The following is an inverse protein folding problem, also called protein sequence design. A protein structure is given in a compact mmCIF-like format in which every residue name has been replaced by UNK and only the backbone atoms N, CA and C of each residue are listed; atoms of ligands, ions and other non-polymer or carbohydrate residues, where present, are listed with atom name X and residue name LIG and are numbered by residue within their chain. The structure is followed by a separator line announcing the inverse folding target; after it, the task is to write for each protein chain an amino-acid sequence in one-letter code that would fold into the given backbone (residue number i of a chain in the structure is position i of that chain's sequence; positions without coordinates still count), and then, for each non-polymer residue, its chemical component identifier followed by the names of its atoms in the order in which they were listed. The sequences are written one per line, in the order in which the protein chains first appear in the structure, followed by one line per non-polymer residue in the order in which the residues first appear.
data_IF_504364619487
#
_entry.id   IF_504364619487
#
_cell.length_a   1.000
_cell.length_b   1.000
_cell.length_c   1.000
_cell.angle_alpha   90.00
_cell.angle_beta   90.00
_cell.angle_gamma   90.00
#
_symmetry.space_group_name_H-M   'P 1'
#
loop_
_entity.id
_entity.type
_entity.pdbx_description
1 polymer ?
#
# COMPACT_ATOMS: atom_id res chain seq x y z
N UNK A 1 -25.98 1.35 35.14
CA UNK A 1 -25.48 2.83 35.09
C UNK A 1 -24.87 2.40 33.62
N UNK A 2 -24.71 2.17 32.37
CA UNK A 2 -23.92 2.24 31.08
C UNK A 2 -23.28 3.41 30.73
N UNK A 3 -22.11 3.88 31.10
CA UNK A 3 -21.32 4.53 30.55
C UNK A 3 -22.00 4.29 28.71
N UNK A 4 -22.63 5.09 28.07
CA UNK A 4 -22.57 5.44 27.32
C UNK A 4 -21.35 6.20 26.54
N UNK A 5 -20.55 5.18 25.65
CA UNK A 5 -19.30 5.85 25.36
C UNK A 5 -19.63 7.53 24.40
N UNK A 6 -18.77 8.48 24.70
CA UNK A 6 -19.11 9.56 23.81
C UNK A 6 -18.58 9.20 22.52
N UNK A 7 -19.32 9.16 21.97
CA UNK A 7 -19.22 9.27 20.17
C UNK A 7 -18.62 10.13 19.77
N UNK A 8 -16.75 9.94 19.61
CA UNK A 8 -15.93 10.88 19.97
C UNK A 8 -16.04 11.83 18.43
N UNK A 9 -17.11 11.17 17.39
CA UNK A 9 -17.49 11.91 16.43
C UNK A 9 -19.11 11.65 15.80
N UNK A 10 -19.63 12.55 15.38
CA UNK A 10 -21.09 13.10 14.77
C UNK A 10 -21.31 11.52 13.38
N UNK A 11 -22.29 10.82 13.47
CA UNK A 11 -22.54 9.87 12.75
C UNK A 11 -24.13 10.39 11.87
N UNK A 12 -23.61 10.69 11.32
CA UNK A 12 -25.10 11.12 9.76
C UNK A 12 -25.53 9.26 9.48
N UNK A 13 -26.82 8.70 9.70
CA UNK A 13 -27.23 8.19 9.20
C UNK A 13 -28.01 8.39 7.60
N UNK A 14 -27.41 7.46 6.50
CA UNK A 14 -28.11 7.45 5.61
C UNK A 14 -28.94 6.44 5.45
N UNK A 15 -30.25 6.28 4.65
CA UNK A 15 -31.11 5.05 4.18
C UNK A 15 -30.41 4.34 3.60
N UNK A 16 -29.68 4.27 2.72
CA UNK A 16 -29.24 3.36 1.64
C UNK A 16 -27.86 3.53 1.36
N UNK A 17 -26.86 2.02 1.02
CA UNK A 17 -25.57 2.25 1.11
C UNK A 17 -25.54 2.28 -0.68
N UNK A 18 -24.61 3.21 -1.60
CA UNK A 18 -24.65 3.03 -2.77
C UNK A 18 -23.90 2.09 -3.24
N UNK A 19 -24.91 1.63 -4.44
CA UNK A 19 -24.38 0.35 -5.27
C UNK A 19 -22.98 0.40 -6.24
N UNK A 20 -22.23 -0.09 -5.87
CA UNK A 20 -20.89 -0.23 -7.25
C UNK A 20 -20.91 0.08 -8.31
N UNK A 21 -22.51 -0.12 -8.89
CA UNK A 21 -23.22 0.49 -10.10
C UNK A 21 -23.26 2.09 -9.68
N UNK A 22 -23.65 2.35 -8.96
CA UNK A 22 -24.20 3.79 -8.95
C UNK A 22 -22.84 4.67 -8.88
N UNK A 23 -22.04 4.16 -7.99
CA UNK A 23 -21.09 4.70 -7.30
C UNK A 23 -19.74 5.20 -8.67
N UNK A 24 -19.76 3.41 -9.54
CA UNK A 24 -18.63 3.97 -10.82
C UNK A 24 -19.86 4.56 -12.07
N UNK A 25 -20.70 4.95 -11.83
CA UNK A 25 -21.54 4.85 -13.25
C UNK A 25 -21.54 3.86 -14.32
N UNK A 26 -21.94 3.12 -13.82
CA UNK A 26 -21.54 1.75 -14.97
C UNK A 26 -22.79 0.74 -14.56
N UNK A 27 -23.35 0.52 -15.68
CA UNK A 27 -24.67 -0.34 -15.44
C UNK A 27 -24.38 -1.70 -15.16
N UNK A 28 -23.18 -2.36 -15.72
CA UNK A 28 -22.39 -3.66 -15.37
C UNK A 28 -21.20 -3.63 -14.53
N UNK A 29 -20.90 -4.20 -14.34
CA UNK A 29 -19.28 -4.73 -13.62
C UNK A 29 -18.65 -5.55 -14.27
N UNK A 30 -18.39 -5.49 -15.83
CA UNK A 30 -17.70 -6.41 -16.21
C UNK A 30 -16.29 -6.46 -16.28
N UNK A 31 -15.73 -7.66 -16.39
CA UNK A 31 -14.19 -7.87 -16.06
C UNK A 31 -13.18 -6.61 -16.19
N UNK A 32 -13.23 -6.51 -17.71
CA UNK A 32 -12.54 -5.17 -17.76
C UNK A 32 -12.96 -3.85 -16.98
N UNK A 33 -14.05 -3.56 -16.21
CA UNK A 33 -14.38 -2.30 -15.86
C UNK A 33 -13.56 -2.76 -14.19
N UNK A 34 -13.87 -4.20 -14.06
CA UNK A 34 -13.56 -4.21 -12.63
C UNK A 34 -11.65 -4.46 -12.68
N UNK A 35 -11.00 -4.94 -13.64
CA UNK A 35 -9.67 -4.48 -13.89
C UNK A 35 -9.09 -3.04 -13.74
N UNK A 36 -9.86 -2.04 -14.71
CA UNK A 36 -9.55 -0.47 -15.02
C UNK A 36 -9.73 0.62 -13.88
N UNK A 37 -11.45 0.31 -13.63
CA UNK A 37 -12.15 0.85 -12.95
C UNK A 37 -12.48 0.70 -10.87
N UNK A 38 -12.19 -0.23 -10.27
CA UNK A 38 -12.04 -1.07 -9.57
C UNK A 38 -10.99 -1.45 -9.21
N UNK A 39 -9.59 -1.92 -9.64
CA UNK A 39 -9.14 -2.62 -8.65
C UNK A 39 -7.41 -1.52 -8.66
N UNK A 40 -7.74 -0.16 -9.08
CA UNK A 40 -6.34 0.74 -9.30
C UNK A 40 -6.37 1.03 -7.37
N UNK A 41 -7.10 0.99 -6.62
CA UNK A 41 -6.39 1.29 -5.16
C UNK A 41 -6.05 -0.04 -4.68
N UNK A 42 -6.51 -1.29 -5.12
CA UNK A 42 -5.63 -2.16 -4.80
C UNK A 42 -4.65 -2.39 -5.45
N UNK A 43 -3.97 -1.51 -6.61
CA UNK A 43 -3.01 -1.68 -7.75
C UNK A 43 -1.96 -0.69 -6.90
N UNK A 44 -2.53 0.24 -6.18
CA UNK A 44 -1.59 1.39 -5.21
C UNK A 44 -0.82 1.17 -3.93
N UNK A 45 -1.97 0.07 -3.72
CA UNK A 45 -1.58 -0.84 -2.53
C UNK A 45 -0.74 -1.80 -2.67
N UNK A 46 -0.42 -2.80 -3.76
CA UNK A 46 0.40 -3.50 -4.74
C UNK A 46 1.63 -2.42 -4.93
N UNK A 47 1.71 -1.82 -5.25
CA UNK A 47 3.05 -0.92 -5.05
C UNK A 47 3.43 -0.55 -4.25
N UNK A 48 3.04 0.26 -3.46
CA UNK A 48 3.52 0.59 -1.81
C UNK A 48 3.91 -1.11 -1.09
N UNK A 49 3.51 -2.12 -1.48
CA UNK A 49 3.43 -3.35 -0.44
C UNK A 49 5.27 -3.65 -1.64
N UNK A 50 5.56 -3.28 -2.44
CA UNK A 50 6.94 -3.60 -3.04
C UNK A 50 7.86 -2.46 -3.11
N UNK A 51 8.74 -2.85 -1.99
CA UNK A 51 9.75 -1.78 -1.11
C UNK A 51 11.22 -2.50 -0.85
N UNK A 52 11.90 -1.45 0.01
CA UNK A 52 13.44 -1.94 0.27
C UNK A 52 12.81 -3.08 1.07
N UNK A 53 12.66 -3.61 1.63
CA UNK A 53 12.19 -4.66 2.01
C UNK A 53 12.03 -6.37 1.09
N UNK A 54 11.49 -6.20 -0.16
CA UNK A 54 11.48 -6.86 -0.95
C UNK A 54 12.46 -6.53 -2.42
N UNK A 55 13.06 -5.49 -2.34
CA UNK A 55 14.36 -5.64 -2.87
C UNK A 55 15.67 -5.75 -2.83
N UNK A 56 15.54 -5.42 -0.76
CA UNK A 56 16.98 -5.56 -0.25
C UNK A 56 17.11 -6.91 0.89
N UNK A 57 15.89 -6.73 1.80
CA UNK A 57 16.45 -7.48 2.99
C UNK A 57 15.68 -9.15 2.13
N UNK A 58 14.70 -9.20 1.44
CA UNK A 58 14.38 -10.35 0.67
C UNK A 58 15.60 -11.15 -0.04
N UNK A 59 16.27 -11.14 -1.08
CA UNK A 59 17.28 -11.12 -1.84
C UNK A 59 18.62 -10.86 -0.73
N UNK A 60 18.81 -10.92 0.33
CA UNK A 60 20.29 -10.82 1.17
C UNK A 60 19.90 -11.88 2.01
N UNK A 61 18.40 -12.25 2.31
CA UNK A 61 17.90 -13.46 3.02
C UNK A 61 18.22 -14.56 2.21
N UNK A 62 17.67 -14.53 0.84
CA UNK A 62 17.82 -15.40 -0.15
C UNK A 62 19.16 -16.09 -0.36
N UNK A 63 20.43 -15.03 -0.91
CA UNK A 63 21.62 -15.42 -0.50
C UNK A 63 22.31 -15.59 0.54
N UNK A 64 21.78 -15.50 1.81
CA UNK A 64 22.25 -15.93 2.80
C UNK A 64 21.87 -17.86 3.11
N UNK A 65 20.81 -17.98 2.97
CA UNK A 65 20.33 -19.23 3.64
C UNK A 65 19.46 -19.91 2.52
N UNK A 66 19.59 -19.52 1.34
CA UNK A 66 19.27 -20.00 0.16
C UNK A 66 17.28 -20.07 0.57
N UNK A 67 16.98 -20.79 0.00
CA UNK A 67 14.77 -20.52 -0.25
C UNK A 67 14.15 -20.88 0.79
N UNK A 68 15.40 -21.23 1.37
CA UNK A 68 14.30 -22.21 3.03
C UNK A 68 13.37 -21.65 3.44
N UNK A 69 12.91 -20.23 3.59
CA UNK A 69 12.37 -19.78 4.02
C UNK A 69 11.06 -19.11 3.12
N UNK A 70 10.90 -19.27 2.09
CA UNK A 70 9.90 -18.83 1.27
C UNK A 70 8.50 -19.04 1.42
N UNK A 71 8.05 -20.72 2.51
CA UNK A 71 7.06 -20.70 2.63
C UNK A 71 6.67 -19.00 3.64
N UNK A 72 7.29 -18.94 4.01
CA UNK A 72 6.62 -17.22 5.40
C UNK A 72 6.28 -16.64 3.86
N UNK A 73 6.41 -15.88 3.07
CA UNK A 73 6.62 -15.31 1.74
C UNK A 73 5.16 -14.96 1.45
N UNK A 74 3.90 -16.04 1.33
CA UNK A 74 3.02 -16.49 1.34
C UNK A 74 1.92 -16.33 2.42
N UNK A 75 2.23 -16.69 3.95
CA UNK A 75 1.70 -15.74 5.18
C UNK A 75 1.82 -15.31 5.37
N UNK A 76 2.95 -13.97 5.10
CA UNK A 76 2.75 -12.58 4.88
C UNK A 76 2.16 -11.92 4.21
N UNK A 77 1.91 -12.51 2.58
CA UNK A 77 1.11 -12.33 1.96
C UNK A 77 -0.19 -12.40 2.10
N UNK A 78 -1.05 -13.13 2.77
CA UNK A 78 -2.15 -13.43 3.57
C UNK A 78 -2.50 -12.51 4.66
N UNK A 79 -2.00 -12.69 5.75
CA UNK A 79 -1.96 -11.97 6.80
C UNK A 79 -1.92 -10.43 6.37
N UNK A 80 -1.41 -10.05 5.24
CA UNK A 80 -1.07 -8.43 5.09
C UNK A 80 -2.41 -8.50 4.13
N UNK A 81 -3.07 -9.17 3.78
CA UNK A 81 -4.38 -9.36 2.68
C UNK A 81 -5.69 -9.06 4.00
N UNK A 82 -5.44 -9.67 4.65
CA UNK A 82 -6.20 -9.46 6.00
C UNK A 82 -6.73 -8.50 6.70
N UNK A 83 -5.27 -7.97 7.28
CA UNK A 83 -4.92 -6.62 7.79
C UNK A 83 -6.03 -5.86 7.02
N UNK A 84 -5.46 -5.51 5.44
CA UNK A 84 -5.65 -4.54 4.81
C UNK A 84 -7.42 -4.56 4.16
N UNK A 85 -7.77 -5.42 4.24
CA UNK A 85 -9.05 -5.67 3.98
C UNK A 85 -10.09 -5.72 5.04
N UNK A 86 -9.31 -5.93 6.30
CA UNK A 86 -10.16 -5.75 7.48
C UNK A 86 -10.03 -3.99 8.01
N UNK A 87 -9.66 -3.08 7.46
CA UNK A 87 -9.83 -1.46 7.36
C UNK A 87 -10.15 -1.04 6.12
N UNK A 88 -9.90 -2.17 5.03
CA UNK A 88 -11.06 -1.19 4.13
C UNK A 88 -12.47 -1.82 4.22
N UNK A 89 -12.54 -2.77 4.75
CA UNK A 89 -14.41 -3.35 5.20
C UNK A 89 -14.88 -1.99 6.26
N UNK A 90 -14.04 -1.45 6.57
CA UNK A 90 -14.29 -0.54 7.83
C UNK A 90 -14.89 0.71 7.19
N UNK A 91 -13.75 0.87 6.34
CA UNK A 91 -14.15 2.26 5.65
C UNK A 91 -15.14 2.42 4.43
N UNK A 92 -15.33 1.23 3.85
CA UNK A 92 -16.23 0.98 2.66
C UNK A 92 -17.79 1.24 3.76
N UNK A 93 -17.93 0.65 5.05
CA UNK A 93 -19.00 0.99 6.24
C UNK A 93 -19.71 2.16 6.58
N UNK A 94 -18.49 2.30 6.63
CA UNK A 94 -17.91 4.20 7.43
C UNK A 94 -17.61 5.56 6.53
N UNK A 95 -17.12 5.45 5.56
CA UNK A 95 -16.61 6.51 4.90
C UNK A 95 -15.49 6.79 5.39
N UNK A 96 -15.34 6.47 6.40
CA UNK A 96 -13.90 7.29 7.51
C UNK A 96 -12.36 6.47 6.99
N UNK A 97 -11.32 7.45 7.20
CA UNK A 97 -10.11 7.04 7.43
C UNK A 97 -9.73 6.42 8.10
N UNK A 98 -8.90 5.00 8.23
CA UNK A 98 -8.50 4.35 9.93
C UNK A 98 -8.32 5.79 10.94
N UNK A 99 -7.67 6.64 10.80
CA UNK A 99 -6.88 7.41 11.88
C UNK A 99 -8.56 8.17 12.21
N UNK A 100 -9.39 8.01 11.45
CA UNK A 100 -10.74 8.73 11.72
C UNK A 100 -11.49 7.41 12.65
N UNK A 101 -11.29 6.37 12.58
CA UNK A 101 -11.72 5.21 13.21
C UNK A 101 -11.19 5.26 14.52
N UNK A 102 -9.69 5.61 14.14
CA UNK A 102 -8.98 5.13 16.15
C UNK A 102 -9.31 6.35 16.37
N UNK A 103 -10.27 7.68 15.98
CA UNK A 103 -10.53 8.55 16.71
C UNK A 103 -11.90 7.95 18.04
N UNK A 104 -12.27 6.71 17.62
CA UNK A 104 -14.16 6.40 18.40
C UNK A 104 -13.34 5.33 18.87
N UNK A 105 -11.96 5.16 19.45
CA UNK A 105 -11.11 4.25 20.12
C UNK A 105 -11.16 5.04 21.39
N UNK A 106 -10.17 6.28 20.89
CA UNK A 106 -9.47 7.16 21.67
C UNK A 106 -8.78 8.17 21.05
N UNK A 107 -8.49 9.11 21.75
CA UNK A 107 -7.35 10.15 20.94
C UNK A 107 -6.63 9.64 20.69
N UNK A 108 -5.74 9.22 22.38
CA UNK A 108 -4.47 8.30 22.00
C UNK A 108 -4.36 7.43 20.94
N UNK A 109 -5.47 6.51 20.25
CA UNK A 109 -5.42 5.19 19.08
C UNK A 109 -4.58 6.29 17.83
N UNK A 110 -5.59 7.08 17.80
CA UNK A 110 -5.32 8.31 16.33
C UNK A 110 -4.06 9.23 16.38
N UNK A 111 -3.25 9.72 17.92
CA UNK A 111 -1.82 10.37 17.40
C UNK A 111 -1.36 8.87 17.61
N UNK A 112 -1.25 8.02 17.70
CA UNK A 112 -0.55 6.95 18.09
C UNK A 112 -0.25 5.91 16.38
N UNK A 113 -1.19 6.10 16.08
CA UNK A 113 -1.50 5.69 14.96
C UNK A 113 -1.00 6.65 13.58
N UNK A 114 -1.44 8.12 13.86
CA UNK A 114 -0.57 9.45 13.38
C UNK A 114 0.71 9.16 12.80
N UNK A 115 1.66 9.57 13.94
CA UNK A 115 2.85 9.77 14.47
C UNK A 115 3.47 8.08 14.17
N UNK A 116 2.75 6.73 14.23
CA UNK A 116 3.23 6.03 13.66
C UNK A 116 3.69 5.91 12.12
N UNK A 117 2.67 6.31 11.30
CA UNK A 117 2.81 6.51 9.63
C UNK A 117 3.90 7.61 9.74
N UNK A 118 3.26 8.90 10.34
CA UNK A 118 4.43 9.80 10.07
C UNK A 118 5.81 8.96 10.51
N UNK A 119 6.04 8.93 11.46
CA UNK A 119 7.96 8.58 11.81
C UNK A 119 8.27 7.68 10.73
N UNK A 120 7.53 6.83 9.86
CA UNK A 120 7.81 5.64 9.01
C UNK A 120 8.47 6.82 7.61
N UNK A 121 7.61 7.26 7.04
CA UNK A 121 7.42 8.37 5.79
C UNK A 121 8.44 9.01 5.99
N UNK A 122 8.92 9.86 7.24
CA UNK A 122 9.43 11.38 7.40
C UNK A 122 11.19 11.18 6.68
N UNK A 123 11.46 10.10 6.95
CA UNK A 123 13.07 10.15 6.97
C UNK A 123 13.66 9.90 5.44
N UNK A 124 12.90 9.84 4.53
CA UNK A 124 13.67 9.97 2.75
C UNK A 124 14.15 9.20 2.56
N UNK A 125 14.20 7.86 3.05
CA UNK A 125 14.81 6.56 2.87
C UNK A 125 15.09 5.92 1.52
N UNK A 126 13.91 5.73 0.62
CA UNK A 126 13.41 5.35 -0.27
C UNK A 126 13.53 6.50 -1.57
N UNK A 127 13.30 7.85 -1.21
CA UNK A 127 14.32 8.49 -1.80
C UNK A 127 16.08 8.63 -2.41
N UNK A 128 16.39 8.43 -1.20
CA UNK A 128 17.67 8.93 -0.99
C UNK A 128 18.45 7.18 -2.12
N UNK A 129 17.54 6.10 -1.48
CA UNK A 129 17.98 4.77 -2.18
C UNK A 129 17.63 4.83 -3.35
N UNK A 130 16.34 5.16 -4.25
CA UNK A 130 16.24 5.56 -5.58
C UNK A 130 17.24 6.13 -6.24
N UNK A 131 17.84 7.49 -5.73
CA UNK A 131 18.44 8.03 -6.33
C UNK A 131 20.36 7.94 -6.35
N UNK A 132 20.65 6.71 -5.12
CA UNK A 132 21.77 6.10 -5.16
C UNK A 132 21.70 4.98 -6.24
N UNK A 133 20.73 4.50 -6.80
CA UNK A 133 20.32 3.17 -7.58
C UNK A 133 20.69 4.53 -9.61
N UNK A 134 19.72 5.19 -9.23
CA UNK A 134 19.68 6.43 -10.47
C UNK A 134 21.40 6.61 -10.88
N UNK A 135 22.19 7.15 -10.04
CA UNK A 135 23.55 7.67 -9.75
C UNK A 135 24.09 6.64 -9.71
N UNK A 136 24.20 5.27 -9.92
CA UNK A 136 24.93 4.31 -10.15
C UNK A 136 24.58 3.68 -11.63
N UNK A 137 23.83 4.00 -12.08
CA UNK A 137 23.38 3.93 -13.47
C UNK A 137 24.75 4.77 -14.39
N UNK A 138 23.45 5.95 -13.80
CA UNK A 138 24.57 7.07 -14.55
C UNK A 138 26.18 6.73 -14.73
N UNK A 139 26.79 6.48 -13.46
CA UNK A 139 28.13 6.17 -13.60
C UNK A 139 29.38 5.25 -13.92
N UNK A 140 28.15 4.25 -14.02
CA UNK A 140 28.55 2.68 -14.25
C UNK A 140 29.25 1.91 -13.11
N UNK A 141 29.00 2.77 -12.34
CA UNK A 141 29.50 1.89 -10.86
C UNK A 141 28.88 2.34 -9.69
N UNK A 142 29.29 1.78 -8.24
CA UNK A 142 28.27 2.42 -7.21
C UNK A 142 28.77 3.43 -6.80
N UNK A 143 27.73 4.36 -6.41
CA UNK A 143 28.10 5.68 -5.97
C UNK A 143 29.20 5.78 -4.31
N UNK A 144 30.09 6.76 -4.66
CA UNK A 144 31.24 6.32 -3.44
C UNK A 144 30.84 7.89 -2.28
N UNK A 145 31.77 7.93 -1.31
CA UNK A 145 31.74 9.65 -0.47
C UNK A 145 31.70 10.64 -1.66
N UNK A 146 32.31 10.86 -2.69
CA UNK A 146 32.88 11.95 -3.19
C UNK A 146 31.79 12.20 -3.75
N UNK A 147 30.67 11.14 -4.35
CA UNK A 147 29.19 10.97 -5.70
C UNK A 147 28.32 11.57 -4.64
N UNK A 148 28.39 11.91 -3.50
CA UNK A 148 27.30 12.70 -2.42
C UNK A 148 26.31 13.66 -3.06
N UNK A 149 27.22 14.88 -3.53
CA UNK A 149 26.32 15.70 -3.80
C UNK A 149 25.56 15.38 -5.18
N UNK A 150 26.01 14.49 -5.71
CA UNK A 150 25.34 14.09 -7.50
C UNK A 150 23.80 13.29 -6.66
N UNK A 151 24.26 12.04 -5.56
CA UNK A 151 23.15 11.64 -4.99
C UNK A 151 22.13 12.66 -4.38
N UNK A 152 22.16 13.61 -3.73
CA UNK A 152 21.67 14.35 -2.67
C UNK A 152 21.13 15.21 -3.92
N UNK A 153 21.69 15.68 -5.17
CA UNK A 153 20.85 16.74 -6.12
C UNK A 153 19.75 15.78 -7.00
N UNK A 154 20.22 14.30 -7.02
CA UNK A 154 19.05 13.59 -8.10
C UNK A 154 17.99 13.20 -7.09
N UNK A 155 18.30 12.31 -5.59
CA UNK A 155 17.20 12.89 -4.49
C UNK A 155 16.49 13.29 -4.36
N UNK A 156 16.45 14.74 -4.57
CA UNK A 156 15.65 15.99 -4.45
C UNK A 156 14.76 15.90 -5.84
N UNK A 157 15.84 15.90 -6.64
CA UNK A 157 14.73 16.26 -7.85
C UNK A 157 14.12 14.77 -8.45
N UNK A 158 13.72 13.69 -7.51
CA UNK A 158 13.01 12.68 -7.55
C UNK A 158 11.57 13.05 -6.83
N UNK A 159 12.14 14.04 -5.51
CA UNK A 159 10.97 14.26 -4.68
C UNK A 159 9.97 15.28 -5.62
N UNK A 160 10.62 16.26 -6.05
CA UNK A 160 10.32 17.62 -6.56
C UNK A 160 9.52 16.59 -7.99
N UNK A 161 10.41 15.45 -8.68
CA UNK A 161 9.12 15.11 -10.23
C UNK A 161 7.98 14.34 -9.36
N UNK A 162 8.02 13.80 -8.16
CA UNK A 162 6.89 12.77 -7.39
C UNK A 162 5.78 13.72 -7.35
N UNK A 163 6.54 15.07 -6.73
CA UNK A 163 5.87 16.21 -6.17
C UNK A 163 4.92 16.89 -7.18
N UNK A 164 5.49 17.11 -8.49
CA UNK A 164 4.91 17.58 -9.64
C UNK A 164 3.53 16.66 -10.31
N UNK A 165 3.81 15.63 -10.79
CA UNK A 165 3.65 14.17 -10.81
C UNK A 165 2.15 13.93 -10.00
N UNK A 166 2.16 14.40 -8.47
CA UNK A 166 0.99 14.01 -7.95
C UNK A 166 0.06 15.37 -7.54
N UNK A 167 0.62 16.34 -7.90
CA UNK A 167 0.00 18.07 -8.01
C UNK A 167 -0.98 17.63 -9.53
N UNK A 168 -0.38 17.07 -10.17
CA UNK A 168 -1.77 16.74 -11.95
C UNK A 168 -2.60 16.12 -11.56
N UNK A 169 -4.11 16.45 -12.25
CA UNK A 169 -4.91 15.54 -12.69
C UNK A 169 -5.78 15.80 -12.04
N UNK A 170 -7.15 14.75 -12.29
CA UNK A 170 -8.38 15.45 -11.86
C UNK A 170 -8.80 14.40 -10.34
N UNK A 171 -7.61 13.58 -9.47
CA UNK A 171 -7.88 12.98 -8.23
C UNK A 171 -6.64 12.51 -8.19
N UNK A 172 -5.80 12.48 -7.21
CA UNK A 172 -4.27 12.17 -6.60
C UNK A 172 -4.27 10.90 -6.57
N UNK A 173 -5.24 10.06 -6.18
CA UNK A 173 -5.54 8.45 -6.68
C UNK A 173 -5.42 7.93 -8.28
N UNK A 174 -6.31 8.24 -8.80
CA UNK A 174 -6.61 8.27 -10.28
C UNK A 174 -4.79 8.34 -11.24
N UNK A 175 -4.00 9.56 -10.18
CA UNK A 175 -2.66 9.46 -11.34
C UNK A 175 -1.74 8.95 -10.42
N UNK A 176 -1.69 8.11 -9.18
CA UNK A 176 -1.56 6.88 -8.28
C UNK A 176 -1.60 5.55 -9.38
N UNK A 177 -2.90 5.35 -10.00
CA UNK A 177 -3.31 4.47 -10.31
C UNK A 177 -2.66 4.32 -11.74
N UNK A 178 -2.42 5.39 -12.59
CA UNK A 178 -1.61 5.21 -13.33
C UNK A 178 -0.47 4.78 -13.61
N UNK A 179 0.09 5.69 -12.49
CA UNK A 179 1.29 5.48 -12.77
C UNK A 179 2.46 3.98 -11.85
N UNK A 180 1.34 3.39 -11.38
CA UNK A 180 1.44 2.15 -10.58
C UNK A 180 1.42 1.08 -11.79
N UNK A 181 0.13 1.22 -12.47
CA UNK A 181 0.19 0.04 -13.66
C UNK A 181 1.36 0.32 -14.53
N UNK A 182 1.60 1.48 -14.75
CA UNK A 182 3.16 1.71 -15.66
C UNK A 182 4.55 0.67 -14.54
N UNK A 183 4.41 1.44 -13.47
CA UNK A 183 5.55 0.99 -12.52
C UNK A 183 5.88 -0.60 -12.09
N UNK A 184 4.18 -1.41 -12.23
CA UNK A 184 4.47 -3.15 -11.43
C UNK A 184 4.53 -3.24 -12.62
N UNK A 185 3.76 -2.68 -14.15
CA UNK A 185 4.34 -3.10 -15.38
C UNK A 185 5.72 -3.51 -15.75
N UNK A 186 6.28 -2.48 -15.79
CA UNK A 186 7.79 -2.58 -15.77
C UNK A 186 8.74 -3.30 -15.15
N UNK A 187 8.38 -3.52 -13.90
CA UNK A 187 8.95 -4.08 -12.28
C UNK A 187 8.87 -5.51 -12.94
N UNK A 188 7.62 -6.06 -13.04
CA UNK A 188 7.09 -7.57 -13.34
C UNK A 188 7.98 -7.73 -13.95
N UNK A 189 7.17 -7.58 -15.76
CA UNK A 189 7.86 -7.85 -16.48
C UNK A 189 9.25 -8.26 -16.63
N UNK A 190 10.05 -6.99 -16.63
CA UNK A 190 11.34 -7.62 -16.33
C UNK A 190 12.27 -7.83 -15.70
N UNK A 191 11.76 -8.43 -14.31
CA UNK A 191 11.78 -9.46 -13.20
C UNK A 191 11.10 -10.69 -13.59
N UNK A 192 10.38 -10.70 -14.45
CA UNK A 192 10.17 -12.22 -15.00
C UNK A 192 10.39 -12.71 -16.01
N UNK A 193 11.13 -11.77 -16.69
CA UNK A 193 12.15 -11.75 -17.99
C UNK A 193 13.51 -12.02 -17.56
N UNK A 194 13.99 -11.32 -16.69
CA UNK A 194 15.58 -12.21 -15.87
C UNK A 194 15.50 -12.81 -15.68
N UNK A 195 14.16 -13.21 -14.52
CA UNK A 195 14.17 -14.84 -13.95
C UNK A 195 14.30 -16.17 -14.52
N UNK A 196 13.90 -16.08 -15.92
CA UNK A 196 13.55 -16.91 -17.36
C UNK A 196 14.99 -17.23 -17.32
N UNK A 197 15.36 -16.21 -18.08
CA UNK A 197 17.19 -16.01 -18.58
C UNK A 197 18.21 -16.33 -17.64
N UNK A 198 17.84 -15.98 -16.37
CA UNK A 198 19.28 -15.81 -15.15
C UNK A 198 19.03 -16.70 -14.66
N UNK A 199 18.55 -17.48 -13.94
CA UNK A 199 17.42 -18.45 -13.03
C UNK A 199 17.64 -19.41 -13.45
N UNK A 200 19.09 -20.46 -12.94
CA UNK A 200 19.01 -22.29 -13.24
C UNK A 200 17.79 -22.89 -13.11
N UNK A 201 17.20 -23.95 -13.39
CA UNK A 201 16.01 -25.24 -12.79
C UNK A 201 16.09 -25.41 -11.44
N UNK A 202 17.65 -25.71 -10.90
CA UNK A 202 16.98 -26.10 -9.58
C UNK A 202 17.24 -25.00 -8.59
N UNK A 203 17.28 -23.67 -9.08
CA UNK A 203 16.74 -22.90 -8.01
C UNK A 203 15.25 -22.39 -8.25
N UNK A 204 14.56 -22.99 -9.08
CA UNK A 204 13.35 -22.96 -9.30
C UNK A 204 12.93 -24.16 -8.68
N UNK A 205 12.87 -25.33 -8.49
CA UNK A 205 12.80 -26.61 -8.11
C UNK A 205 13.28 -26.44 -6.35
N UNK A 206 13.98 -25.37 -6.10
CA UNK A 206 14.27 -25.33 -4.34
C UNK A 206 13.30 -23.94 -4.05
N UNK A 207 13.05 -23.20 -5.06
CA UNK A 207 11.46 -22.49 -4.48
C UNK A 207 10.36 -23.16 -4.67
N UNK A 208 10.19 -23.77 -5.11
CA UNK A 208 8.69 -24.68 -5.42
C UNK A 208 8.99 -25.85 -4.19
N UNK A 209 9.77 -26.27 -3.89
CA UNK A 209 10.34 -27.18 -2.20
C UNK A 209 9.98 -26.36 -1.55
N UNK A 210 10.28 -25.24 -0.99
CA UNK A 210 10.97 -24.59 -0.21
C UNK A 210 9.16 -23.62 0.29
N UNK A 211 8.41 -23.48 -1.11
CA UNK A 211 7.34 -22.81 -0.90
C UNK A 211 6.06 -23.43 0.00
N UNK A 212 6.37 -24.97 0.01
CA UNK A 212 5.35 -26.14 0.49
C UNK A 212 6.05 -26.17 2.10
N UNK A 213 7.11 -26.27 2.69
CA UNK A 213 8.07 -26.64 3.18
C UNK A 213 7.58 -25.65 4.62
N UNK A 214 6.32 -25.86 5.04
CA UNK A 214 5.67 -25.06 5.96
C UNK A 214 6.49 -25.58 7.21
N UNK A 215 6.89 -24.19 8.22
CA UNK A 215 7.93 -24.77 9.39
C UNK A 215 9.11 -25.06 9.46
N UNK A 216 9.67 -25.03 8.12
CA UNK A 216 11.63 -25.45 7.92
C UNK A 216 12.18 -24.02 8.26
N UNK A 217 13.31 -24.06 9.34
CA UNK A 217 13.63 -23.03 9.46
C UNK A 217 15.65 -23.53 8.93
N UNK A 218 16.24 -22.77 8.38
CA UNK A 218 17.22 -23.65 7.55
C UNK A 218 18.64 -23.41 8.81
N UNK A 219 19.25 -24.25 9.21
CA UNK A 219 19.98 -24.28 9.86
C UNK A 219 21.30 -23.13 10.05
N UNK A 220 22.02 -22.36 10.97
CA UNK A 220 22.41 -21.31 11.24
C UNK A 220 21.50 -20.20 10.86
N UNK A 221 20.36 -19.89 11.34
CA UNK A 221 19.69 -18.60 10.79
C UNK A 221 20.26 -17.94 11.69
N UNK A 222 20.65 -16.32 11.16
CA UNK A 222 21.25 -15.45 12.11
C UNK A 222 19.57 -14.60 12.57
N UNK A 223 19.50 -14.68 14.13
CA UNK A 223 17.67 -14.59 14.05
C UNK A 223 17.69 -13.04 13.89
N UNK A 224 18.90 -12.24 14.38
CA UNK A 224 18.50 -10.72 14.17
C UNK A 224 17.99 -10.56 12.78
N UNK A 225 19.31 -11.27 11.41
CA UNK A 225 18.57 -10.55 9.82
C UNK A 225 17.26 -11.41 10.30
N UNK A 226 16.70 -12.42 10.40
CA UNK A 226 15.52 -12.63 9.73
C UNK A 226 14.57 -12.18 10.95
N UNK A 227 14.59 -11.69 11.69
CA UNK A 227 14.35 -10.71 12.82
C UNK A 227 13.75 -9.48 11.88
N UNK A 228 14.45 -8.89 11.61
CA UNK A 228 14.84 -8.01 10.31
C UNK A 228 13.77 -7.98 9.17
N UNK A 229 14.06 -8.88 8.63
CA UNK A 229 13.17 -9.37 7.05
C UNK A 229 12.02 -9.42 7.78
N UNK A 230 11.38 -10.84 8.54
CA UNK A 230 10.17 -10.83 8.40
C UNK A 230 9.32 -9.88 9.30
N UNK A 231 10.35 -8.93 10.33
CA UNK A 231 9.77 -8.11 10.85
C UNK A 231 9.40 -6.84 10.48
N UNK A 232 10.31 -6.63 8.78
CA UNK A 232 9.81 -5.43 8.21
C UNK A 232 8.21 -6.07 7.10
N UNK A 233 8.19 -7.28 7.34
CA UNK A 233 6.92 -7.71 6.60
C UNK A 233 5.28 -7.02 7.77
N UNK A 234 5.92 -7.31 8.71
CA UNK A 234 5.10 -6.71 10.21
C UNK A 234 4.82 -5.89 10.16
N UNK A 235 5.91 -4.43 9.78
CA UNK A 235 6.15 -3.08 9.89
C UNK A 235 4.98 -2.80 9.00
N UNK A 236 5.52 -2.92 7.61
CA UNK A 236 4.76 -2.74 6.17
C UNK A 236 3.29 -3.03 6.67
N UNK A 237 3.25 -4.42 6.98
CA UNK A 237 1.85 -4.50 7.23
C UNK A 237 1.03 -3.45 7.94
N UNK A 238 1.18 -2.89 9.10
CA UNK A 238 1.05 -2.03 10.42
C UNK A 238 1.12 -0.48 9.75
N UNK A 239 1.87 -0.05 8.47
CA UNK A 239 1.59 1.31 8.25
C UNK A 239 0.74 1.10 7.04
N UNK A 240 0.85 0.04 6.47
CA UNK A 240 -0.02 -0.16 5.29
C UNK A 240 -1.65 0.07 5.87
N UNK A 241 -2.13 0.47 6.74
CA UNK A 241 -3.84 0.98 6.89
C UNK A 241 -4.14 1.85 6.01
N UNK A 242 -3.39 3.23 5.64
CA UNK A 242 -3.07 4.34 5.02
C UNK A 242 -3.39 3.86 3.96
N UNK A 243 -3.46 2.91 2.71
CA UNK A 243 -3.75 2.39 1.81
C UNK A 243 -5.19 2.48 1.31
N UNK A 244 -5.67 2.55 2.42
CA UNK A 244 -7.65 1.93 2.73
C UNK A 244 -8.09 3.90 2.18
N UNK A 245 -7.14 4.82 2.37
CA UNK A 245 -7.82 6.03 2.22
C UNK A 245 -8.15 6.01 0.70
N UNK A 246 -7.09 5.47 -0.13
CA UNK A 246 -7.08 4.97 -1.81
C UNK A 246 -8.77 4.46 -1.82
N UNK A 247 -8.92 3.43 -1.08
CA UNK A 247 -10.19 2.88 -1.70
C UNK A 247 -11.59 3.74 -1.15
N UNK A 248 -11.26 4.35 0.39
CA UNK A 248 -12.43 5.99 0.50
C UNK A 248 -12.79 6.53 -0.79
N UNK A 249 -11.21 6.90 -1.10
CA UNK A 249 -11.34 8.29 -2.48
C UNK A 249 -12.11 8.37 -3.61
N UNK A 250 -11.65 7.35 -3.55
CA UNK A 250 -11.69 6.39 -5.00
C UNK A 250 -13.89 6.46 -4.80
N UNK A 251 -14.30 6.29 -3.94
CA UNK A 251 -15.63 6.37 -3.57
C UNK A 251 -16.21 4.91 -3.21
N UNK A 252 -15.87 4.53 -2.94
CA UNK A 252 -15.88 2.79 -2.31
C UNK A 252 -17.06 3.05 -0.93
N UNK A 253 -18.31 2.42 -1.09
CA UNK A 253 -19.72 2.44 -0.24
C UNK A 253 -19.68 3.79 0.17
N UNK A 254 -19.56 4.29 1.19
CA UNK A 254 -20.12 4.96 1.90
C UNK A 254 -18.35 5.95 1.61
N UNK A 255 -17.62 5.50 1.17
CA UNK A 255 -16.68 6.94 0.61
C UNK A 255 -16.86 7.55 -0.69
N UNK A 256 -17.70 6.99 -1.16
CA UNK A 256 -18.89 7.85 -2.50
C UNK A 256 -19.62 9.03 -1.69
N UNK A 257 -19.83 9.04 -0.44
CA UNK A 257 -20.49 10.18 0.20
C UNK A 257 -20.29 11.30 1.61
N UNK A 258 -18.61 10.72 1.22
CA UNK A 258 -17.73 11.78 2.12
C UNK A 258 -16.73 12.08 1.53
N UNK A 259 -16.81 11.98 0.40
CA UNK A 259 -15.59 12.89 -0.56
C UNK A 259 -14.07 12.05 -1.18
N UNK A 260 -13.37 12.96 -1.57
CA UNK A 260 -12.33 12.48 -2.25
C UNK A 260 -11.63 13.81 -2.03
N UNK A 261 -9.92 13.66 -2.02
CA UNK A 261 -8.88 14.55 -1.74
C UNK A 261 -8.70 14.82 -3.48
N UNK A 262 -8.72 16.10 -3.66
CA UNK A 262 -8.41 16.31 -5.40
C UNK A 262 -7.41 16.82 -5.30
N UNK A 263 -6.60 16.97 -6.64
CA UNK A 263 -5.11 17.49 -6.67
C UNK A 263 -5.25 18.83 -7.16
N UNK A 264 -3.91 19.21 -7.25
CA UNK A 264 -3.90 20.71 -6.41
C UNK A 264 -4.33 21.48 -8.27
N UNK A 265 -3.69 20.49 -9.16
CA UNK A 265 -4.10 21.36 -10.82
C UNK A 265 -4.74 20.53 -11.95
N UNK A 266 -6.12 21.06 -11.75
CA UNK A 266 -7.16 20.10 -12.58
C UNK A 266 -8.04 19.28 -11.79
N UNK A 267 -7.86 19.75 -10.54
CA UNK A 267 -9.16 18.71 -9.58
C UNK A 267 -10.09 19.81 -9.34
N UNK A 268 -11.88 19.40 -9.30
CA UNK A 268 -12.52 19.54 -9.08
C UNK A 268 -12.69 19.60 -7.30
N UNK A 269 -12.97 20.98 -6.64
CA UNK A 269 -12.84 21.19 -5.31
C UNK A 269 -14.52 20.75 -5.17
N UNK A 270 -14.29 19.77 -4.06
CA UNK A 270 -14.79 19.02 -3.73
C UNK A 270 -15.29 18.74 -1.70
N UNK A 271 -16.39 19.00 -1.75
CA UNK A 271 -16.67 18.96 0.45
C UNK A 271 -15.69 17.55 0.44
N UNK A 272 -14.57 17.59 1.57
CA UNK A 272 -14.09 16.55 1.76
C UNK A 272 -15.41 16.12 3.84
N UNK A 273 -16.06 15.52 4.04
CA UNK A 273 -16.35 15.08 5.45
C UNK A 273 -15.36 15.07 6.00
N UNK A 274 -15.62 15.17 7.20
CA UNK A 274 -14.71 15.28 8.08
C UNK A 274 -14.62 13.93 9.04
N UNK A 275 -16.35 13.89 9.44
CA UNK A 275 -16.31 12.19 9.90
C UNK A 275 -17.22 11.48 8.62
N UNK A 276 -17.40 10.42 9.45
CA UNK A 276 -18.22 9.03 8.30
C UNK A 276 -19.22 9.60 8.40
N UNK A 277 -20.26 8.61 7.41
CA UNK A 277 -21.57 8.15 7.37
C UNK A 277 -21.77 6.30 7.47
N UNK A 278 -22.72 6.32 8.36
CA UNK A 278 -23.18 4.69 8.50
C UNK A 278 -24.88 5.12 7.49
N UNK A 279 -24.76 3.39 7.15
CA UNK A 279 -26.49 3.05 6.63
C UNK A 279 -27.24 2.39 7.33
N UNK A 280 -28.67 2.38 7.75
CA UNK A 280 -29.55 1.91 7.99
C UNK A 280 -29.25 -0.07 8.00
N UNK A 281 -29.46 -0.48 8.92
CA UNK A 281 -29.27 -2.11 8.99
C UNK A 281 -30.55 -2.45 8.13
N UNK A 282 -31.24 -2.46 7.22
CA UNK A 282 -31.76 -3.02 6.06
C UNK A 282 -31.52 -4.45 5.38
N UNK A 283 -31.87 -5.26 5.24
CA UNK A 283 -31.90 -6.80 4.68
C UNK A 283 -31.16 -6.11 3.02
N UNK A 284 -31.83 -5.08 2.19
CA UNK A 284 -31.37 -4.62 1.14
C UNK A 284 -29.52 -3.86 0.99
N UNK A 285 -29.36 -3.47 2.63
CA UNK A 285 -27.96 -2.94 2.58
C UNK A 285 -27.08 -3.70 3.12
N UNK A 286 -27.54 -5.26 3.67
CA UNK A 286 -26.87 -6.61 4.30
C UNK A 286 -26.32 -7.71 3.41
N UNK A 287 -27.36 -7.26 2.23
CA UNK A 287 -27.28 -8.06 0.91
C UNK A 287 -25.92 -7.95 0.29
#
# INVERSE_FOLDING_TARGET
MEKKGKNLLPEEVVEKIPTPEEVFKTPKLTLKKKVFALWGSALIALGTSIGSGEFLLGPTMAIKLGLGLFWLIWIGAILQTIYIYSFTRIAIATGETPITTFFRIGVWAAILGALGVFLCFVWGGWAASSATALAGGILGRMPGPADRPLVVAIGISLIILAFVILSLGRRIARTLEIFNWFDLGVIFISFIVLAIILVPPSIWAEAAASFVRVGYIPPKVDLTVFGGWWGYIGFATGVNYILVNYFKDKGYGMGSLTGFISALVGGKKIEVSPFGKIFKFTPENLS
#
